data_IF_088614459142
#
_entry.id   IF_088614459142
#
_cell.length_a   1.000
_cell.length_b   1.000
_cell.length_c   1.000
_cell.angle_alpha   90.00
_cell.angle_beta   90.00
_cell.angle_gamma   90.00
#
_symmetry.space_group_name_H-M   'P 1'
#
loop_
_entity.id
_entity.type
_entity.pdbx_description
1 polymer ?
#
# COMPACT_ATOMS: atom_id res chain seq x y z
N UNK A 1 -5.80 -6.73 13.72
CA UNK A 1 -6.23 -5.98 14.46
C UNK A 1 -5.44 -4.45 13.55
N UNK A 2 -4.33 -4.35 12.99
CA UNK A 2 -3.88 -3.46 12.35
C UNK A 2 -4.29 -3.14 10.91
N UNK A 3 -4.15 -4.49 10.46
CA UNK A 3 -5.00 -4.53 8.81
C UNK A 3 -6.15 -3.71 8.33
N UNK A 4 -7.33 -3.44 9.34
CA UNK A 4 -8.35 -2.65 9.11
C UNK A 4 -7.62 -1.32 9.53
N UNK A 5 -6.59 -0.91 10.36
CA UNK A 5 -6.46 0.68 9.62
C UNK A 5 -5.72 0.94 8.88
N UNK A 6 -5.09 0.10 8.38
CA UNK A 6 -4.44 0.21 7.61
C UNK A 6 -5.32 0.41 5.83
N UNK A 7 -6.31 -0.55 5.79
CA UNK A 7 -7.29 -0.34 4.73
C UNK A 7 -7.93 1.16 5.21
N UNK A 8 -8.54 1.15 6.52
CA UNK A 8 -9.30 2.82 6.62
C UNK A 8 -8.25 4.09 5.94
N UNK A 9 -6.86 3.62 6.02
CA UNK A 9 -6.25 4.84 5.64
C UNK A 9 -6.04 4.97 4.10
N UNK A 10 -6.06 3.43 3.46
CA UNK A 10 -5.79 3.41 1.65
C UNK A 10 -7.18 3.74 1.41
N UNK A 11 -8.39 3.73 1.89
CA UNK A 11 -9.47 4.22 1.42
C UNK A 11 -10.03 5.51 1.56
N UNK A 12 -9.04 6.49 2.99
CA UNK A 12 -9.40 7.47 3.08
C UNK A 12 -8.13 8.20 1.80
N UNK A 13 -7.19 7.97 1.38
CA UNK A 13 -6.13 8.32 0.58
C UNK A 13 -7.07 7.82 -0.94
N UNK A 14 -7.83 6.92 -1.42
CA UNK A 14 -8.54 6.76 -2.31
C UNK A 14 -9.06 7.87 -2.80
N UNK A 15 -10.16 7.99 -1.48
CA UNK A 15 -11.06 9.34 -1.41
C UNK A 15 -10.32 10.68 -1.39
N UNK A 16 -9.46 10.91 -1.26
CA UNK A 16 -8.83 12.44 -1.29
C UNK A 16 -7.95 12.60 -2.80
N UNK A 17 -8.05 11.62 -3.38
CA UNK A 17 -6.84 11.33 -4.57
C UNK A 17 -6.65 12.36 -5.04
N UNK A 18 -7.65 12.83 -5.81
CA UNK A 18 -7.47 14.35 -6.79
C UNK A 18 -6.63 16.00 -5.15
N UNK A 19 -7.17 16.00 -4.26
CA UNK A 19 -6.38 16.50 -3.24
C UNK A 19 -4.89 16.48 -3.07
N UNK A 20 -4.93 15.40 -2.96
CA UNK A 20 -3.51 15.04 -2.71
C UNK A 20 -2.71 14.86 -3.82
N UNK A 21 -3.48 15.02 -4.99
CA UNK A 21 -2.36 15.34 -6.33
C UNK A 21 -2.19 15.99 -6.69
N UNK A 22 -2.88 17.29 -6.26
CA UNK A 22 -2.79 18.58 -6.34
C UNK A 22 -1.58 19.07 -4.95
N UNK A 23 -1.45 18.40 -4.16
CA UNK A 23 0.08 18.64 -3.05
C UNK A 23 1.28 17.53 -3.63
N UNK A 24 1.08 17.11 -4.60
CA UNK A 24 2.02 16.19 -4.85
C UNK A 24 2.46 16.97 -6.40
N UNK A 25 1.62 17.42 -6.91
CA UNK A 25 1.52 18.32 -7.95
C UNK A 25 2.87 19.21 -7.92
N UNK A 26 2.10 20.21 -6.70
CA UNK A 26 3.32 20.91 -6.01
C UNK A 26 4.84 20.60 -5.40
N UNK A 27 4.80 19.74 -4.56
CA UNK A 27 5.81 18.83 -4.26
C UNK A 27 6.46 18.33 -5.36
N UNK A 28 6.60 17.34 -6.37
CA UNK A 28 6.97 16.92 -6.88
C UNK A 28 7.07 16.47 -8.72
N UNK A 29 6.05 18.11 -9.03
CA UNK A 29 5.88 18.47 -10.47
C UNK A 29 5.51 17.10 -11.34
N UNK A 30 6.29 17.16 -12.11
CA UNK A 30 5.90 16.09 -13.50
C UNK A 30 5.61 14.84 -12.79
N UNK A 31 6.85 14.40 -11.80
CA UNK A 31 6.55 13.07 -10.84
C UNK A 31 5.78 12.68 -10.29
N UNK A 32 4.35 13.50 -9.77
CA UNK A 32 3.60 13.55 -9.16
C UNK A 32 2.69 11.90 -9.52
N UNK A 33 2.44 11.76 -10.87
CA UNK A 33 1.23 10.88 -11.06
C UNK A 33 3.03 9.36 -10.59
N UNK A 34 3.93 9.08 -10.65
CA UNK A 34 4.77 7.91 -10.28
C UNK A 34 4.65 8.26 -8.57
N UNK A 35 5.00 9.17 -8.21
CA UNK A 35 4.86 9.59 -6.44
C UNK A 35 3.46 9.19 -6.04
N UNK A 36 2.39 9.36 -6.68
CA UNK A 36 1.20 9.18 -6.29
C UNK A 36 1.03 6.99 -6.43
N UNK A 37 1.27 6.91 -7.21
CA UNK A 37 1.35 5.38 -7.51
C UNK A 37 2.18 4.46 -5.86
N UNK A 38 3.35 4.98 -5.84
CA UNK A 38 4.10 5.14 -4.38
C UNK A 38 3.62 4.67 -3.42
N UNK A 39 2.96 6.30 -3.09
CA UNK A 39 2.06 6.34 -2.06
C UNK A 39 1.20 4.96 -1.39
N UNK A 40 0.48 4.98 -2.63
CA UNK A 40 -0.75 3.86 -2.75
C UNK A 40 0.01 2.60 -2.30
N UNK A 41 1.17 1.89 -3.12
CA UNK A 41 2.04 0.88 -2.60
C UNK A 41 2.43 0.81 -1.63
N UNK A 42 2.94 2.25 -1.13
CA UNK A 42 3.18 1.91 0.64
C UNK A 42 1.94 1.86 2.16
N UNK A 43 0.75 2.12 1.42
CA UNK A 43 -0.03 1.79 2.22
C UNK A 43 -0.89 0.43 2.01
N UNK A 44 -0.71 -0.26 1.01
CA UNK A 44 -0.99 -1.57 0.01
C UNK A 44 0.18 -2.43 0.91
N UNK A 45 1.33 -1.90 0.63
CA UNK A 45 2.66 -2.96 1.99
C UNK A 45 1.91 -2.56 3.51
N UNK A 46 1.80 -1.71 3.74
CA UNK A 46 1.04 -1.80 5.32
C UNK A 46 0.32 -2.52 5.56
N UNK A 47 -0.90 -2.56 4.65
CA UNK A 47 -2.31 -3.28 4.49
C UNK A 47 -1.86 -4.47 4.35
N UNK A 48 -1.23 -5.19 3.51
CA UNK A 48 -0.97 -6.28 3.01
C UNK A 48 0.06 -7.32 3.92
N UNK A 49 1.21 -6.56 4.81
CA UNK A 49 1.39 -7.22 6.16
C UNK A 49 0.37 -7.98 6.87
N UNK A 50 -1.08 -7.80 6.84
CA UNK A 50 -1.16 -8.15 7.75
C UNK A 50 -2.99 -8.67 6.90
N UNK A 51 -3.21 -8.45 5.75
CA UNK A 51 -4.09 -8.88 5.16
C UNK A 51 -4.20 -10.45 4.33
N UNK A 52 -4.36 -11.14 4.50
CA UNK A 52 -4.77 -12.33 3.81
C UNK A 52 -5.77 -12.17 3.00
N UNK A 53 -5.67 -12.07 1.29
CA UNK A 53 -6.46 -12.76 0.75
C UNK A 53 -6.50 -12.38 -0.91
N UNK A 54 -6.39 -13.38 -1.98
CA UNK A 54 -6.87 -12.92 -3.00
C UNK A 54 -6.57 -12.36 -4.02
N UNK A 55 -5.40 -12.63 -4.91
CA UNK A 55 -5.40 -12.83 -6.82
C UNK A 55 -4.31 -12.30 -7.16
N UNK A 56 -3.59 -10.92 -6.71
CA UNK A 56 -2.44 -10.71 -7.52
C UNK A 56 -1.15 -9.99 -6.59
N UNK A 57 -0.11 -10.74 -6.77
CA UNK A 57 1.24 -11.43 -5.68
C UNK A 57 1.60 -9.61 -5.74
N UNK A 58 1.80 -9.50 -4.49
CA UNK A 58 3.38 -8.85 -4.00
C UNK A 58 3.06 -9.05 -2.14
N UNK A 59 3.08 -10.34 -1.71
CA UNK A 59 2.65 -10.66 -0.04
C UNK A 59 3.91 -11.21 -0.11
N UNK A 60 4.40 -10.81 1.21
CA UNK A 60 5.96 -11.58 1.79
C UNK A 60 5.42 -12.99 1.97
N UNK A 61 6.33 -13.98 1.34
CA UNK A 61 6.26 -15.33 1.63
C UNK A 61 6.31 -15.69 3.09
N UNK A 62 5.76 -16.11 3.91
CA UNK A 62 6.23 -17.15 5.19
C UNK A 62 6.95 -17.90 4.94
N UNK A 63 8.17 -18.47 4.90
CA UNK A 63 8.83 -19.82 4.69
C UNK A 63 8.27 -20.88 6.44
N UNK A 64 7.77 -21.77 6.46
CA UNK A 64 7.88 -22.52 7.74
C UNK A 64 8.81 -23.64 7.28
N UNK A 65 10.08 -23.41 7.67
CA UNK A 65 10.57 -24.96 7.53
C UNK A 65 11.09 -25.44 8.60
N UNK A 66 10.69 -27.41 8.01
CA UNK A 66 10.71 -28.17 9.03
C UNK A 66 11.87 -28.53 9.43
N UNK A 67 12.65 -29.06 10.66
CA UNK A 67 14.34 -29.45 10.55
C UNK A 67 14.16 -30.55 9.50
N UNK A 68 15.06 -30.49 8.42
CA UNK A 68 16.13 -31.31 8.01
C UNK A 68 16.00 -32.69 9.08
N UNK A 69 15.37 -33.82 8.92
CA UNK A 69 15.98 -34.43 9.70
C UNK A 69 16.90 -35.74 8.80
#
# INVERSE_FOLDING_TARGET
>A
QYEKTANDWLANYDRNADAIFDILLRVYGTEARIWQRRWRLFFLATAGLFGHARGEEWGVSHYRLRPAG
#
